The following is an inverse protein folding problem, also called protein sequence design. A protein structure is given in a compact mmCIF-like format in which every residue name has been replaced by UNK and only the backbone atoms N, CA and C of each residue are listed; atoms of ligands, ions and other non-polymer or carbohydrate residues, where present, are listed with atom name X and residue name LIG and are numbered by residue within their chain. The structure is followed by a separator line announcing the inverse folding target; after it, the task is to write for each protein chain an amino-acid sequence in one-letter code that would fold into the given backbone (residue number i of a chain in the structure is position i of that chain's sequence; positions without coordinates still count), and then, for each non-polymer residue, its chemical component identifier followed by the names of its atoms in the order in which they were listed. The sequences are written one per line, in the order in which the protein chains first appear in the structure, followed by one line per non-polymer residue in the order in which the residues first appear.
data_IF_493549073319
#
_entry.id   IF_493549073319
#
_cell.length_a   1.000
_cell.length_b   1.000
_cell.length_c   1.000
_cell.angle_alpha   90.00
_cell.angle_beta   90.00
_cell.angle_gamma   90.00
#
_symmetry.space_group_name_H-M   'P 1'
#
loop_
_entity.id
_entity.type
_entity.pdbx_description
1 polymer ?
#
# COMPACT_ATOMS: atom_id res chain seq x y z
N UNK A 1 -7.60 21.23 -3.04
CA UNK A 1 -6.85 20.38 -2.98
C UNK A 1 -5.80 19.96 -1.70
N UNK A 2 -5.89 18.99 -0.57
CA UNK A 2 -5.11 18.92 0.70
C UNK A 2 -4.82 17.95 0.71
N UNK A 3 -3.11 17.25 0.69
CA UNK A 3 -2.22 16.47 1.20
C UNK A 3 -1.92 16.66 2.47
N UNK A 4 -2.48 16.06 3.43
CA UNK A 4 -2.30 15.45 4.63
C UNK A 4 -2.25 13.71 5.06
N UNK A 5 -1.13 13.54 6.25
CA UNK A 5 -1.51 12.05 6.91
C UNK A 5 -2.57 11.95 7.87
N UNK A 6 -2.61 10.44 7.94
CA UNK A 6 -3.83 10.40 9.20
C UNK A 6 -3.06 10.58 10.35
N UNK A 7 -2.97 10.55 11.91
CA UNK A 7 -2.58 11.07 12.74
C UNK A 7 -2.39 9.16 13.33
N UNK A 8 -1.30 8.74 13.75
CA UNK A 8 -1.10 7.38 14.10
C UNK A 8 -1.54 6.13 13.15
N UNK A 9 -1.49 6.76 11.93
CA UNK A 9 -2.09 5.40 10.84
C UNK A 9 -0.78 5.70 9.61
N UNK A 10 -0.43 4.73 9.24
CA UNK A 10 0.26 4.21 8.14
C UNK A 10 -0.10 5.30 6.47
N UNK A 11 -0.97 6.02 6.54
CA UNK A 11 -1.58 6.58 4.90
C UNK A 11 -1.60 8.00 5.20
N UNK A 12 -1.63 8.79 3.90
CA UNK A 12 -1.72 9.38 3.73
C UNK A 12 -3.20 10.20 3.14
N UNK A 13 -3.75 11.38 3.01
CA UNK A 13 -5.36 11.42 2.14
C UNK A 13 -4.47 12.58 1.40
N UNK A 14 -5.44 12.34 -0.28
CA UNK A 14 -5.54 13.33 -0.31
C UNK A 14 -6.84 13.66 -1.13
N UNK A 15 -7.38 14.87 -0.96
CA UNK A 15 -8.77 15.21 -0.65
C UNK A 15 -9.13 16.38 -1.85
N UNK A 16 -9.80 16.10 -2.70
CA UNK A 16 -10.38 17.46 -3.62
C UNK A 16 -11.70 17.16 -3.84
N UNK A 17 -12.28 16.88 -4.97
CA UNK A 17 -13.75 16.52 -5.00
C UNK A 17 -14.03 14.85 -4.80
N UNK A 18 -12.98 14.09 -4.15
CA UNK A 18 -13.16 12.87 -3.47
C UNK A 18 -12.17 12.90 -2.36
N UNK A 19 -12.11 12.01 -1.46
CA UNK A 19 -10.91 11.55 -0.65
C UNK A 19 -10.34 9.95 -0.76
N UNK A 20 -9.39 10.65 -0.98
CA UNK A 20 -8.31 9.13 -1.66
C UNK A 20 -7.46 8.58 -0.75
N UNK A 21 -7.35 7.58 -0.15
CA UNK A 21 -6.87 7.30 0.85
C UNK A 21 -5.33 6.30 0.27
N UNK A 22 -4.01 7.29 0.16
CA UNK A 22 -2.78 6.43 -0.28
C UNK A 22 -2.24 5.22 0.50
N UNK A 23 -1.96 4.41 0.22
CA UNK A 23 -1.02 3.23 1.28
C UNK A 23 -0.18 2.74 0.47
N UNK A 24 0.76 2.43 1.10
CA UNK A 24 2.16 1.93 0.41
C UNK A 24 2.76 0.71 1.16
N UNK A 25 3.44 -0.46 0.59
CA UNK A 25 4.21 -1.43 0.75
C UNK A 25 3.69 -2.45 2.29
N UNK A 26 2.67 -2.85 1.74
CA UNK A 26 2.27 -3.59 2.76
C UNK A 26 2.16 -4.99 2.92
N UNK A 27 3.25 -5.49 1.94
CA UNK A 27 3.45 -7.07 1.76
C UNK A 27 2.82 -8.06 2.57
N UNK A 28 1.16 -7.92 2.16
CA UNK A 28 1.07 -9.45 2.30
C UNK A 28 1.58 -10.54 2.39
N UNK A 29 1.37 -11.42 3.47
CA UNK A 29 1.56 -12.68 2.89
C UNK A 29 3.68 -12.65 3.96
N UNK A 30 3.60 -12.08 4.32
CA UNK A 30 4.87 -11.75 4.83
C UNK A 30 5.13 -12.42 6.41
N UNK A 31 4.03 -12.94 6.59
CA UNK A 31 3.73 -13.54 7.82
C UNK A 31 4.14 -15.66 7.29
N UNK A 32 4.01 -15.48 6.29
CA UNK A 32 4.62 -16.98 5.96
C UNK A 32 6.05 -17.67 6.10
N UNK A 33 6.73 -16.26 5.33
CA UNK A 33 8.27 -16.18 5.37
C UNK A 33 8.87 -16.38 6.73
N UNK A 34 8.01 -15.54 7.52
CA UNK A 34 8.10 -15.48 8.83
C UNK A 34 8.00 -16.95 9.65
N UNK A 35 7.28 -17.52 9.27
CA UNK A 35 6.92 -18.84 9.78
C UNK A 35 7.64 -19.68 9.52
N UNK A 36 8.31 -19.73 8.16
CA UNK A 36 9.57 -21.11 7.52
C UNK A 36 10.74 -20.49 8.20
N UNK A 37 11.02 -19.44 9.11
CA UNK A 37 12.00 -19.03 9.65
C UNK A 37 11.62 -19.37 11.53
N UNK A 38 10.59 -20.13 11.44
CA UNK A 38 10.24 -20.36 12.95
C UNK A 38 9.29 -19.53 14.35
N UNK A 39 9.37 -18.37 13.02
CA UNK A 39 8.17 -17.13 14.11
C UNK A 39 6.62 -17.46 13.81
N UNK A 40 5.55 -17.52 14.54
CA UNK A 40 5.12 -17.68 14.36
C UNK A 40 3.88 -16.39 14.62
N UNK A 41 3.66 -15.67 13.79
CA UNK A 41 2.49 -14.88 13.44
C UNK A 41 1.03 -15.16 13.70
N UNK A 42 0.07 -14.36 14.18
CA UNK A 42 -1.14 -14.46 14.14
C UNK A 42 -1.37 -13.48 12.12
N UNK A 43 -2.45 -13.77 11.68
CA UNK A 43 -3.02 -13.25 10.49
C UNK A 43 -2.58 -11.64 10.61
N UNK A 44 -1.43 -11.18 9.77
CA UNK A 44 -0.93 -9.46 9.63
C UNK A 44 -1.98 -8.83 8.33
N UNK A 45 -2.54 -9.43 7.55
CA UNK A 45 -3.08 -9.47 6.32
C UNK A 45 -4.54 -9.25 6.98
N UNK A 46 -5.29 -9.77 7.95
CA UNK A 46 -6.67 -9.59 8.53
C UNK A 46 -6.71 -8.34 9.54
N UNK A 47 -5.81 -7.96 10.13
CA UNK A 47 -5.31 -6.63 10.90
C UNK A 47 -4.95 -5.37 10.07
N UNK A 48 -4.15 -5.69 9.11
CA UNK A 48 -4.04 -4.55 8.18
C UNK A 48 -5.52 -3.92 7.46
N UNK A 49 -6.25 -5.19 7.39
CA UNK A 49 -7.48 -5.31 6.47
C UNK A 49 -8.06 -4.10 7.27
N UNK A 50 -8.85 -4.69 8.54
CA UNK A 50 -9.71 -4.21 9.52
C UNK A 50 -8.81 -3.07 10.35
N UNK A 51 -7.90 -2.57 10.06
CA UNK A 51 -7.23 -0.73 10.36
C UNK A 51 -7.78 -0.11 8.89
N UNK A 52 -7.49 -0.59 7.90
CA UNK A 52 -8.24 0.33 6.45
C UNK A 52 -9.41 0.47 6.77
N UNK A 53 -10.28 -0.63 6.91
CA UNK A 53 -12.15 -0.34 6.69
C UNK A 53 -12.58 0.37 8.20
N UNK A 54 -11.49 0.48 9.09
CA UNK A 54 -12.10 1.95 10.25
C UNK A 54 -11.30 3.00 10.04
N UNK A 55 -10.40 3.35 8.75
CA UNK A 55 -10.08 4.18 8.37
C UNK A 55 -11.28 5.45 7.71
N UNK A 56 -11.54 3.81 6.37
CA UNK A 56 -12.20 4.07 5.42
C UNK A 56 -13.66 4.82 6.08
N UNK A 57 -14.26 4.05 7.04
CA UNK A 57 -15.34 4.50 7.98
C UNK A 57 -15.62 6.26 8.76
N UNK A 58 -14.26 6.09 9.50
CA UNK A 58 -14.15 7.34 10.05
C UNK A 58 -14.00 8.37 9.40
N UNK A 59 -13.16 8.23 8.13
CA UNK A 59 -12.59 9.56 7.09
C UNK A 59 -13.47 10.06 6.35
N UNK A 60 -13.96 9.50 5.63
CA UNK A 60 -15.52 8.87 5.08
C UNK A 60 -14.23 8.83 3.23
N UNK A 61 -13.54 8.24 3.25
CA UNK A 61 -13.19 7.52 2.08
C UNK A 61 -13.85 7.28 1.06
N UNK A 62 -12.93 8.06 0.08
CA UNK A 62 -14.00 7.24 -1.01
C UNK A 62 -13.25 6.55 -2.30
N UNK A 63 -11.85 6.15 -2.14
CA UNK A 63 -10.90 5.53 -2.91
C UNK A 63 -9.83 4.74 -2.24
N UNK A 64 -9.27 4.21 -2.27
CA UNK A 64 -8.01 3.35 -2.49
C UNK A 64 -7.16 3.59 -3.46
N UNK A 65 -6.04 4.26 -3.10
CA UNK A 65 -4.84 3.75 -4.09
C UNK A 65 -3.36 3.17 -3.27
N UNK A 66 -3.29 1.77 -3.99
CA UNK A 66 -2.15 0.67 -3.32
C UNK A 66 -0.98 1.20 -4.04
N UNK A 67 0.17 2.12 -3.55
CA UNK A 67 1.05 2.53 -4.21
C UNK A 67 2.58 1.24 -4.18
N UNK A 68 2.25 -0.07 -4.32
CA UNK A 68 3.47 -0.62 -4.39
C UNK A 68 3.74 -1.47 -3.53
N UNK A 69 4.29 -2.80 -3.79
CA UNK A 69 4.68 -3.45 -2.60
C UNK A 69 3.22 -4.04 -2.00
N UNK A 70 2.32 -4.13 -2.52
CA UNK A 70 1.11 -5.14 -1.97
C UNK A 70 1.46 -6.33 -1.37
N UNK A 71 1.64 -7.21 -2.16
CA UNK A 71 2.55 -8.72 -1.80
C UNK A 71 3.47 -8.75 -1.54
N UNK A 72 3.85 -9.80 -0.84
CA UNK A 72 5.12 -10.05 -0.38
C UNK A 72 6.40 -10.84 -1.41
N UNK A 73 6.16 -11.68 -1.40
CA UNK A 73 6.74 -13.04 -2.45
C UNK A 73 7.22 -12.90 -3.78
N UNK A 74 8.50 -12.88 -4.32
CA UNK A 74 8.82 -12.66 -5.14
C UNK A 74 9.92 -14.13 -5.55
N UNK A 75 9.43 -14.73 -6.75
CA UNK A 75 8.36 -14.24 -8.32
C UNK A 75 7.33 -15.21 -8.33
N UNK A 76 7.71 -15.77 -6.75
CA UNK A 76 6.17 -16.63 -7.09
C UNK A 76 4.84 -16.31 -6.21
N UNK A 77 3.69 -16.32 -6.25
CA UNK A 77 2.93 -16.27 -5.18
C UNK A 77 2.72 -17.18 -4.48
N UNK A 78 2.74 -17.14 -3.18
CA UNK A 78 2.41 -18.40 -2.31
C UNK A 78 0.84 -18.49 -1.95
N UNK A 79 0.76 -20.00 -1.43
CA UNK A 79 -0.59 -20.06 -1.14
C UNK A 79 -1.89 -19.45 -0.47
N UNK A 80 -0.47 -19.19 0.49
CA UNK A 80 -1.55 -17.94 1.34
C UNK A 80 -1.70 -16.46 1.02
N UNK A 81 -0.80 -16.17 0.17
CA UNK A 81 -1.18 -14.75 -0.73
C UNK A 81 -2.35 -15.12 -1.83
N UNK A 82 -2.42 -16.02 -2.16
CA UNK A 82 -3.93 -16.55 -3.46
C UNK A 82 -4.80 -16.61 -2.65
N UNK A 83 -4.98 -17.23 -1.46
CA UNK A 83 -5.82 -17.12 -0.57
C UNK A 83 -6.00 -15.65 -0.06
N UNK A 84 -5.47 -15.06 0.74
CA UNK A 84 -5.62 -13.72 1.31
C UNK A 84 -5.48 -12.01 0.82
N UNK A 85 -5.08 -12.40 0.10
CA UNK A 85 -4.59 -11.14 -1.17
C UNK A 85 -6.26 -10.94 -1.61
N UNK A 86 -6.50 -12.08 -2.21
CA UNK A 86 -7.89 -11.61 -3.06
C UNK A 86 -9.18 -11.30 -1.83
N UNK A 87 -8.88 -11.50 -0.92
CA UNK A 87 -10.03 -11.64 0.62
C UNK A 87 -9.67 -10.64 0.84
N UNK A 88 -8.37 -9.98 1.51
CA UNK A 88 -7.90 -8.18 1.36
C UNK A 88 -8.50 -7.38 0.31
N UNK A 89 -8.44 -7.52 -0.80
CA UNK A 89 -8.70 -6.53 -1.64
C UNK A 89 -10.08 -6.51 -1.46
N UNK A 90 -11.26 -7.41 -1.05
CA UNK A 90 -12.89 -7.10 -1.06
C UNK A 90 -12.90 -6.34 -0.05
N UNK A 91 -12.38 -4.61 -0.74
CA UNK A 91 -13.28 -3.83 0.36
C UNK A 91 -14.48 -2.84 -0.42
N UNK A 92 -14.93 -1.91 1.08
CA UNK A 92 -15.83 -1.23 1.08
C UNK A 92 -16.03 -0.24 -0.18
N UNK A 93 -14.82 -0.12 -0.71
CA UNK A 93 -14.38 1.14 -1.67
C UNK A 93 -13.91 0.96 -2.80
N UNK A 94 -14.12 1.59 -3.96
CA UNK A 94 -12.89 1.22 -5.31
C UNK A 94 -11.38 1.34 -4.73
N UNK A 95 -10.91 0.71 -5.27
CA UNK A 95 -9.10 1.28 -5.26
C UNK A 95 -8.29 0.78 -6.83
N UNK A 96 -7.44 1.27 -6.74
CA UNK A 96 -6.37 1.23 -7.60
C UNK A 96 -5.04 0.49 -7.09
N UNK A 97 -4.57 -0.03 -7.75
CA UNK A 97 -3.12 -0.55 -7.75
C UNK A 97 -2.13 -0.20 -8.57
N UNK A 98 -1.27 0.58 -8.22
CA UNK A 98 0.14 0.63 -8.68
C UNK A 98 1.52 -0.71 -8.41
N UNK A 99 1.75 -1.21 -9.51
CA UNK A 99 2.71 -2.27 -8.76
C UNK A 99 3.94 -1.48 -8.43
N UNK A 100 4.54 -2.67 -7.17
CA UNK A 100 5.83 -2.49 -6.56
C UNK A 100 6.67 -3.48 -7.53
N UNK A 101 8.01 -3.38 -6.94
CA UNK A 101 8.65 -4.23 -7.09
C UNK A 101 8.55 -5.64 -6.85
N UNK A 102 7.73 -5.74 -5.42
CA UNK A 102 7.24 -7.32 -4.78
C UNK A 102 6.13 -7.53 -5.57
N UNK A 103 5.39 -7.32 -6.32
CA UNK A 103 4.07 -7.46 -6.94
C UNK A 103 3.91 -8.22 -8.18
N UNK A 104 5.00 -8.82 -8.40
CA UNK A 104 4.80 -10.04 -9.62
C UNK A 104 3.93 -11.13 -9.33
N UNK A 105 3.78 -11.02 -10.94
CA UNK A 105 2.12 -11.62 -10.91
C UNK A 105 1.04 -11.23 -10.30
N UNK A 106 0.75 -9.98 -9.75
CA UNK A 106 -0.30 -9.59 -9.25
C UNK A 106 -1.52 -9.64 -9.59
N UNK A 107 -1.30 -9.72 -10.78
CA UNK A 107 -2.30 -9.70 -11.95
C UNK A 107 -3.20 -11.02 -11.72
N UNK A 108 -2.96 -12.15 -11.48
CA UNK A 108 -3.45 -13.24 -11.04
C UNK A 108 -4.49 -13.34 -9.60
N UNK A 109 -4.09 -12.30 -8.60
CA UNK A 109 -4.46 -12.37 -7.57
C UNK A 109 -5.90 -11.03 -7.97
N UNK A 110 -6.00 -10.54 -8.55
CA UNK A 110 -7.28 -9.49 -8.94
C UNK A 110 -7.52 -9.33 -10.44
N UNK A 111 -8.85 -8.92 -10.60
CA UNK A 111 -9.21 -8.81 -11.61
C UNK A 111 -9.05 -7.13 -11.80
N UNK A 112 -8.60 -6.47 -11.18
CA UNK A 112 -8.31 -5.02 -11.39
C UNK A 112 -7.48 -4.61 -12.09
N UNK A 113 -7.35 -3.89 -12.76
CA UNK A 113 -6.36 -2.81 -13.89
C UNK A 113 -5.25 -2.42 -12.96
N UNK A 114 -4.05 -2.67 -13.00
CA UNK A 114 -2.62 -2.60 -12.56
C UNK A 114 -1.95 -1.56 -13.36
N UNK A 115 -1.76 -0.77 -13.17
CA UNK A 115 -0.42 0.97 -13.32
C UNK A 115 0.88 0.74 -12.81
N UNK A 116 1.95 1.60 -13.54
CA UNK A 116 2.93 1.82 -12.68
C UNK A 116 3.16 3.27 -12.62
N UNK A 117 1.86 4.10 -12.67
CA UNK A 117 2.13 5.05 -11.81
C UNK A 117 0.57 5.60 -12.14
N UNK A 118 0.20 6.49 -11.16
CA UNK A 118 -1.22 7.64 -11.49
C UNK A 118 -0.91 9.29 -11.28
N UNK A 119 -1.38 9.58 -12.32
CA UNK A 119 -1.84 11.00 -11.87
C UNK A 119 -3.41 11.32 -11.66
N UNK A 120 -3.21 11.90 -10.00
CA UNK A 120 -4.27 12.55 -9.58
C UNK A 120 -4.15 14.03 -9.65
N UNK A 121 -4.83 14.87 -10.47
CA UNK A 121 -4.30 16.75 -10.51
C UNK A 121 -3.07 16.44 -10.73
N UNK A 122 -2.82 17.34 -9.98
CA UNK A 122 -1.02 17.50 -10.52
C UNK A 122 0.08 17.15 -9.21
N UNK A 123 -0.35 15.81 -8.98
CA UNK A 123 0.38 14.76 -8.01
C UNK A 123 0.81 13.34 -9.22
N UNK A 124 2.00 13.00 -9.15
CA UNK A 124 2.07 11.98 -9.84
C UNK A 124 2.61 10.67 -8.55
N UNK A 125 1.26 9.71 -8.38
CA UNK A 125 1.90 8.48 -7.63
C UNK A 125 2.54 7.52 -8.29
N UNK A 126 3.65 6.90 -7.65
CA UNK A 126 4.43 5.69 -8.18
C UNK A 126 5.36 4.98 -7.38
N UNK A 127 5.40 3.61 -7.14
CA UNK A 127 6.04 2.56 -5.90
C UNK A 127 7.22 3.67 -5.77
N UNK A 128 7.98 4.13 -6.74
CA UNK A 128 9.65 5.10 -7.05
C UNK A 128 10.75 4.01 -7.08
N UNK A 129 10.39 2.80 -7.51
CA UNK A 129 11.38 1.67 -7.87
C UNK A 129 11.83 1.78 -9.27
N UNK A 130 10.88 2.75 -10.30
CA UNK A 130 11.16 3.45 -11.44
C UNK A 130 12.01 4.79 -11.77
N UNK A 131 12.12 4.61 -12.95
CA UNK A 131 13.12 6.21 -13.50
C UNK A 131 11.46 7.12 -13.22
N UNK A 132 11.22 8.45 -12.65
CA UNK A 132 10.72 9.29 -12.75
C UNK A 132 11.08 10.39 -14.02
N UNK A 133 10.43 10.86 -14.98
CA UNK A 133 10.84 12.01 -15.85
C UNK A 133 10.05 13.00 -15.77
N UNK A 134 8.84 12.40 -15.34
CA UNK A 134 7.34 14.00 -15.32
C UNK A 134 8.28 14.82 -14.51
N UNK A 135 7.88 15.67 -14.50
CA UNK A 135 7.94 17.14 -13.50
C UNK A 135 6.22 17.37 -12.93
N UNK A 136 5.84 17.12 -12.38
CA UNK A 136 4.25 17.46 -11.54
C UNK A 136 4.50 18.43 -10.34
N UNK A 137 3.94 18.87 -9.57
CA UNK A 137 3.83 19.65 -8.82
C UNK A 137 4.25 19.00 -7.03
N UNK A 138 3.31 17.70 -7.36
CA UNK A 138 4.15 16.39 -6.01
C UNK A 138 3.98 15.32 -6.52
N UNK A 139 5.76 14.63 -5.77
CA UNK A 139 5.52 13.41 -5.97
C UNK A 139 5.29 12.68 -5.05
N UNK A 140 4.07 11.55 -5.09
CA UNK A 140 4.18 10.89 -4.01
C UNK A 140 5.14 9.01 -3.82
N UNK A 141 5.84 8.69 -3.30
CA UNK A 141 6.31 7.25 -3.43
C UNK A 141 6.10 6.83 -2.29
N UNK A 142 6.53 5.22 -2.19
CA UNK A 142 6.73 4.17 -1.16
C UNK A 142 8.54 3.71 -1.84
N UNK A 143 8.27 2.32 -0.84
CA UNK A 143 9.82 2.07 -1.77
C UNK A 143 10.81 2.34 -0.55
N UNK A 144 11.15 3.37 -0.44
CA UNK A 144 12.73 3.57 0.19
C UNK A 144 12.32 3.63 2.25
N UNK A 145 11.20 3.43 2.32
CA UNK A 145 10.67 3.02 3.95
C UNK A 145 11.56 3.94 4.64
N UNK A 146 11.57 5.25 4.36
CA UNK A 146 12.12 6.01 5.51
C UNK A 146 11.98 5.92 6.52
N UNK A 147 12.45 6.24 7.69
CA UNK A 147 12.86 5.75 9.09
C UNK A 147 13.87 7.17 9.83
N UNK A 148 13.32 7.85 10.52
CA UNK A 148 14.10 8.64 11.22
C UNK A 148 14.09 8.03 12.59
N UNK A 149 15.47 8.69 13.18
CA UNK A 149 15.79 8.18 14.67
C UNK A 149 16.63 9.32 14.63
N UNK A 150 16.20 9.17 16.17
CA UNK A 150 15.81 10.10 17.78
C UNK A 150 17.06 9.67 18.37
N UNK A 151 18.07 10.59 18.76
CA UNK A 151 19.16 10.36 19.50
C UNK A 151 18.66 11.57 20.81
N UNK A 152 18.80 11.01 21.93
CA UNK A 152 19.20 11.82 22.87
C UNK A 152 20.54 11.75 23.76
N UNK A 153 21.55 12.82 24.81
CA UNK A 153 22.33 12.97 24.95
C UNK A 153 23.88 11.66 25.38
N UNK A 154 22.95 10.44 25.32
CA UNK A 154 23.74 9.32 25.73
C UNK A 154 23.78 8.25 24.48
N UNK A 155 22.80 8.67 23.87
CA UNK A 155 22.75 8.25 21.94
C UNK A 155 22.11 7.02 22.08
#
# INVERSE_FOLDING_TARGET
MDIYTVENEPCLIIENEKKIMVVADLHLGIEYELYTKGVKLGSITRKIKKSLEKIIEKKEIDEIIFLGDLKHNIPLISFREERDVPHFLDLPVPFRIIKGNHDGNIERLTDEKIYNKIFVDNILLTHGHLKIKERPEYIIVGHSHPAVTFKDDIG
#
